data_IF_529506451089
#
_entry.id   IF_529506451089
#
_cell.length_a   1.000
_cell.length_b   1.000
_cell.length_c   1.000
_cell.angle_alpha   90.00
_cell.angle_beta   90.00
_cell.angle_gamma   90.00
#
_symmetry.space_group_name_H-M   'P 1'
#
loop_
_entity.id
_entity.type
_entity.pdbx_description
1 polymer ?
#
# COMPACT_ATOMS: atom_id res chain seq x y z
N UNK A 1 12.32 -0.15 -19.87
CA UNK A 1 12.16 1.58 -19.05
C UNK A 1 10.89 0.60 -17.99
N UNK A 2 11.42 1.17 -17.15
CA UNK A 2 10.86 0.67 -15.62
C UNK A 2 9.11 1.04 -16.14
N UNK A 3 8.39 0.19 -15.27
CA UNK A 3 7.31 0.18 -15.46
C UNK A 3 6.17 0.48 -14.09
N UNK A 4 6.76 0.48 -13.13
CA UNK A 4 6.47 1.20 -11.96
C UNK A 4 6.83 1.72 -10.84
N UNK A 5 5.97 2.53 -10.14
CA UNK A 5 6.76 3.78 -9.30
C UNK A 5 6.27 2.95 -7.82
N UNK A 6 7.02 2.84 -6.84
CA UNK A 6 6.56 2.85 -5.61
C UNK A 6 7.05 3.91 -4.56
N UNK A 7 5.21 4.30 -4.35
CA UNK A 7 5.27 4.96 -3.64
C UNK A 7 5.60 4.51 -1.75
N UNK A 8 5.85 5.73 -0.68
CA UNK A 8 5.95 5.25 0.45
C UNK A 8 5.61 6.58 1.45
N UNK A 9 4.44 7.04 1.81
CA UNK A 9 4.09 7.73 2.68
C UNK A 9 4.58 7.11 3.88
N UNK A 10 5.43 8.65 4.54
CA UNK A 10 5.74 8.71 5.92
C UNK A 10 5.97 9.99 6.82
N UNK A 11 5.49 9.34 7.93
CA UNK A 11 5.28 10.53 9.13
C UNK A 11 5.88 9.99 10.15
N UNK A 12 7.19 11.15 10.64
CA UNK A 12 7.75 10.77 12.24
C UNK A 12 7.92 9.09 12.23
N UNK A 13 8.66 8.22 11.17
CA UNK A 13 8.90 7.27 11.02
C UNK A 13 10.27 6.85 10.14
N UNK A 14 11.12 7.35 10.95
CA UNK A 14 12.69 7.47 9.93
C UNK A 14 13.47 5.70 10.06
N UNK A 15 13.15 5.07 11.55
CA UNK A 15 13.40 3.88 11.46
C UNK A 15 12.75 3.18 10.93
N UNK A 16 11.59 2.95 10.96
CA UNK A 16 10.42 2.00 9.87
C UNK A 16 11.03 2.57 8.52
N UNK A 17 11.09 3.35 8.22
CA UNK A 17 11.55 3.66 6.44
C UNK A 17 12.86 3.34 6.24
N UNK A 18 13.98 3.15 6.70
CA UNK A 18 14.95 3.07 6.49
C UNK A 18 15.24 1.18 6.48
N UNK A 19 13.98 0.32 7.36
CA UNK A 19 14.12 -0.73 7.26
C UNK A 19 13.28 -1.30 6.14
N UNK A 20 12.14 -0.75 5.76
CA UNK A 20 11.61 -0.95 4.36
C UNK A 20 12.39 -0.50 3.25
N UNK A 21 13.32 0.44 3.03
CA UNK A 21 13.77 0.47 2.11
C UNK A 21 14.81 -0.41 1.70
N UNK A 22 15.52 -0.62 2.91
CA UNK A 22 16.47 -1.92 2.62
C UNK A 22 15.84 -3.58 2.52
N UNK A 23 14.53 -3.57 2.52
CA UNK A 23 14.00 -4.67 2.01
C UNK A 23 13.65 -4.16 0.53
N UNK A 24 13.45 -3.25 0.35
CA UNK A 24 13.23 -3.29 -1.44
C UNK A 24 15.00 -2.90 -2.13
N UNK A 25 15.59 -2.95 -1.35
CA UNK A 25 17.08 -2.92 -1.84
C UNK A 25 17.33 -4.66 -2.58
N UNK A 26 16.73 -5.67 -1.63
CA UNK A 26 16.74 -7.24 -1.73
C UNK A 26 15.70 -7.53 -2.88
N UNK A 27 15.17 -7.08 -3.69
CA UNK A 27 13.91 -6.97 -4.24
C UNK A 27 14.49 -7.86 -5.63
N UNK A 28 13.89 -8.61 -6.25
CA UNK A 28 14.47 -9.24 -7.45
C UNK A 28 14.09 -8.65 -8.84
N UNK A 29 12.69 -7.80 -8.83
CA UNK A 29 12.89 -6.94 -10.09
C UNK A 29 13.64 -5.27 -9.18
N UNK A 30 14.56 -5.19 -9.72
CA UNK A 30 15.29 -3.96 -9.43
C UNK A 30 14.37 -2.37 -10.17
N UNK A 31 13.83 -2.78 -11.35
CA UNK A 31 13.34 -1.79 -12.19
C UNK A 31 12.34 -1.44 -11.86
N UNK A 32 12.24 -0.61 -11.10
CA UNK A 32 11.50 0.30 -9.99
C UNK A 32 11.89 2.06 -9.80
N UNK A 33 11.32 2.97 -9.67
CA UNK A 33 11.32 4.23 -9.10
C UNK A 33 10.80 3.85 -7.75
N UNK A 34 11.52 4.51 -7.16
CA UNK A 34 11.59 4.66 -5.35
C UNK A 34 11.13 6.08 -4.98
N UNK A 35 9.28 6.34 -4.65
CA UNK A 35 9.12 7.78 -3.96
C UNK A 35 9.09 7.72 -2.79
N UNK A 36 9.63 8.50 -2.18
CA UNK A 36 9.35 8.74 -0.70
C UNK A 36 8.59 9.94 -0.32
N UNK A 37 7.69 10.37 0.32
CA UNK A 37 6.63 11.53 0.76
C UNK A 37 6.24 11.56 1.95
N UNK A 38 7.36 12.41 2.50
CA UNK A 38 7.16 12.81 4.08
C UNK A 38 6.87 13.95 3.86
N UNK A 39 5.51 13.76 4.92
CA UNK A 39 4.59 14.01 5.18
C UNK A 39 4.62 15.51 6.28
N UNK A 40 5.88 16.10 6.61
CA UNK A 40 6.24 16.96 7.03
C UNK A 40 6.75 16.44 8.75
N UNK A 41 7.46 15.33 8.53
CA UNK A 41 8.42 14.59 9.82
C UNK A 41 9.52 15.70 10.35
N UNK A 42 9.74 15.63 11.73
CA UNK A 42 10.47 16.58 12.71
C UNK A 42 11.46 15.37 13.21
N UNK A 43 11.86 13.83 12.64
CA UNK A 43 12.28 12.85 13.21
C UNK A 43 13.87 12.51 12.81
N UNK A 44 13.94 13.60 11.57
CA UNK A 44 14.77 13.58 10.75
C UNK A 44 14.80 12.12 9.62
N UNK A 45 13.47 12.20 9.12
CA UNK A 45 13.37 10.84 8.31
C UNK A 45 13.40 11.24 6.69
N UNK A 46 13.47 12.92 6.80
CA UNK A 46 14.38 13.34 5.62
C UNK A 46 15.42 13.04 4.91
N UNK A 47 16.37 12.76 5.83
CA UNK A 47 17.77 12.19 5.70
C UNK A 47 17.91 10.83 5.41
N UNK A 48 17.18 10.26 5.62
CA UNK A 48 16.80 8.57 4.59
C UNK A 48 17.01 8.56 3.56
N UNK A 49 18.13 7.92 3.06
CA UNK A 49 18.28 7.57 2.05
C UNK A 49 18.90 6.11 1.77
N UNK A 50 18.71 5.78 0.18
CA UNK A 50 18.95 4.24 0.02
C UNK A 50 20.43 4.41 -0.60
N UNK A 51 21.08 2.95 -0.28
CA UNK A 51 22.71 2.72 -0.67
C UNK A 51 22.37 2.26 -2.48
N UNK A 52 21.61 1.55 -2.69
CA UNK A 52 21.49 1.15 -4.26
C UNK A 52 20.26 1.51 -4.91
N UNK A 53 19.47 1.78 -4.77
CA UNK A 53 17.88 2.37 -5.11
C UNK A 53 17.80 4.17 -5.23
N UNK A 54 17.98 4.65 -6.58
CA UNK A 54 17.77 6.15 -6.87
C UNK A 54 16.31 6.23 -6.41
N UNK A 55 16.47 6.78 -5.54
CA UNK A 55 15.41 7.62 -4.44
C UNK A 55 14.97 8.81 -4.49
N UNK A 56 13.78 9.28 -4.57
CA UNK A 56 12.97 10.84 -5.06
C UNK A 56 12.44 10.88 -3.67
N UNK A 57 12.93 12.14 -2.67
CA UNK A 57 11.76 12.12 -1.51
C UNK A 57 11.75 13.50 -1.51
N UNK A 58 10.39 13.71 -1.39
CA UNK A 58 9.74 14.87 -1.23
C UNK A 58 9.07 15.24 0.14
N UNK A 59 9.56 16.28 0.81
CA UNK A 59 8.79 16.54 2.03
C UNK A 59 8.38 17.83 1.94
N UNK A 60 6.74 17.92 2.65
CA UNK A 60 5.69 18.29 2.51
C UNK A 60 6.05 19.43 3.81
N UNK A 61 5.53 20.82 3.61
CA UNK A 61 5.38 21.51 5.51
C UNK A 61 5.21 20.95 6.36
N UNK A 62 3.77 20.21 5.77
CA UNK A 62 3.15 19.82 7.73
C UNK A 62 2.42 18.76 7.15
N UNK A 63 1.32 17.85 7.76
CA UNK A 63 0.88 16.66 7.74
C UNK A 63 -0.43 16.70 7.18
N UNK A 64 -0.47 16.50 6.19
CA UNK A 64 -1.93 16.40 4.83
C UNK A 64 -2.60 15.16 5.07
N UNK A 65 -2.42 14.40 6.29
CA UNK A 65 -2.94 12.92 6.48
C UNK A 65 -2.57 12.39 4.95
N UNK A 66 -2.87 10.60 4.94
CA UNK A 66 -2.52 9.22 4.70
C UNK A 66 -2.44 10.05 2.83
N UNK A 67 -3.91 10.31 3.25
CA UNK A 67 -4.76 10.64 1.60
C UNK A 67 -3.84 11.55 1.03
N UNK A 68 -3.65 13.08 1.36
CA UNK A 68 -2.97 14.10 0.33
C UNK A 68 -1.23 13.77 -0.11
N UNK A 69 -0.78 12.74 1.06
CA UNK A 69 1.01 12.14 0.78
C UNK A 69 0.61 11.21 0.43
N UNK A 70 -0.17 10.13 -0.14
CA UNK A 70 -0.71 9.66 -1.12
C UNK A 70 -0.64 9.90 -2.28
N UNK A 71 -1.94 10.97 -2.81
CA UNK A 71 -3.01 11.55 -3.93
C UNK A 71 -1.08 12.45 -4.73
N UNK A 72 -0.69 12.78 -3.60
CA UNK A 72 0.52 13.87 -4.35
C UNK A 72 1.90 12.55 -5.05
N UNK A 73 2.00 11.44 -4.63
CA UNK A 73 2.68 10.36 -5.21
C UNK A 73 1.91 9.74 -6.54
N UNK A 74 0.84 9.63 -6.25
CA UNK A 74 0.16 9.32 -7.74
C UNK A 74 0.26 10.41 -8.64
N UNK A 75 -0.07 11.68 -8.19
CA UNK A 75 0.17 12.87 -9.40
C UNK A 75 1.77 12.92 -9.80
N UNK A 76 2.61 12.42 -9.16
CA UNK A 76 4.33 12.41 -9.41
C UNK A 76 4.15 11.11 -10.59
N UNK A 77 3.73 10.38 -10.12
CA UNK A 77 3.83 9.08 -10.63
C UNK A 77 3.29 9.02 -12.25
N UNK A 78 4.71 8.96 -13.07
CA UNK A 78 4.64 8.94 -15.08
C UNK A 78 4.71 7.35 -15.23
N UNK A 79 4.73 6.52 -14.41
CA UNK A 79 4.89 5.09 -14.88
C UNK A 79 3.02 4.37 -15.24
N UNK A 80 3.21 3.25 -15.53
CA UNK A 80 1.96 2.51 -15.62
C UNK A 80 1.52 2.03 -14.54
N UNK A 81 1.86 1.63 -13.60
CA UNK A 81 1.61 1.07 -12.43
C UNK A 81 1.98 1.94 -11.13
N UNK A 82 1.41 1.87 -10.19
CA UNK A 82 1.82 2.53 -9.05
C UNK A 82 1.53 1.34 -7.66
N UNK A 83 3.01 1.32 -6.73
CA UNK A 83 2.71 0.55 -5.75
C UNK A 83 2.60 1.17 -4.66
N UNK A 84 1.73 1.18 -3.86
CA UNK A 84 1.42 1.77 -2.65
C UNK A 84 2.11 0.91 -1.15
N UNK A 85 2.83 1.54 -0.91
CA UNK A 85 3.52 0.73 0.47
C UNK A 85 3.56 1.54 1.31
N UNK A 86 3.43 1.34 2.50
CA UNK A 86 3.57 1.81 3.90
C UNK A 86 5.04 1.64 4.39
N UNK A 87 5.63 2.46 5.26
CA UNK A 87 6.79 2.98 6.08
C UNK A 87 6.97 1.74 6.47
N UNK A 88 6.48 1.05 7.65
CA UNK A 88 6.34 0.32 8.28
C UNK A 88 5.64 -1.37 7.90
N UNK A 89 6.57 -1.89 6.92
CA UNK A 89 6.57 -3.15 6.26
C UNK A 89 7.82 -3.66 5.99
N UNK A 90 8.01 -5.09 5.47
CA UNK A 90 9.18 -5.83 5.03
C UNK A 90 8.94 -6.31 4.11
N UNK A 91 9.16 -5.88 2.90
CA UNK A 91 8.85 -6.90 2.16
C UNK A 91 9.42 -8.36 1.14
N UNK A 92 9.31 -9.32 0.88
CA UNK A 92 10.05 -10.30 0.65
C UNK A 92 10.72 -10.03 -0.47
N UNK A 93 11.90 -11.00 -1.14
CA UNK A 93 12.19 -10.62 -2.22
C UNK A 93 11.07 -10.49 -3.64
N UNK A 94 10.40 -11.67 -3.71
CA UNK A 94 9.67 -10.97 -5.42
C UNK A 94 8.35 -10.39 -5.17
N UNK A 95 8.19 -9.73 -3.88
CA UNK A 95 6.83 -8.70 -4.10
C UNK A 95 6.45 -8.40 -4.92
N UNK A 96 7.46 -7.39 -5.67
CA UNK A 96 7.42 -6.40 -6.45
C UNK A 96 6.96 -7.11 -7.98
N UNK A 97 8.11 -8.30 -8.02
CA UNK A 97 7.88 -9.16 -9.39
C UNK A 97 6.40 -9.48 -9.63
N UNK A 98 5.85 -10.27 -8.73
CA UNK A 98 4.80 -11.08 -8.39
C UNK A 98 3.10 -10.26 -8.08
N UNK A 99 3.67 -8.76 -7.78
CA UNK A 99 2.35 -7.87 -7.76
C UNK A 99 2.28 -7.35 -9.24
N UNK A 100 3.35 -6.77 -10.22
CA UNK A 100 3.75 -6.72 -11.15
C UNK A 100 2.85 -8.43 -12.56
N UNK A 101 3.41 -9.32 -11.93
CA UNK A 101 2.65 -10.52 -12.70
C UNK A 101 1.48 -10.57 -12.62
N UNK A 102 0.50 -10.34 -11.18
CA UNK A 102 -0.65 -10.01 -10.79
C UNK A 102 -1.37 -9.39 -11.39
N UNK A 103 -0.94 -7.93 -11.48
CA UNK A 103 -2.00 -7.04 -12.37
C UNK A 103 -1.66 -7.03 -13.78
N UNK A 104 -0.87 -7.90 -14.17
CA UNK A 104 -0.81 -7.74 -15.89
C UNK A 104 -1.34 -8.83 -16.32
N UNK A 105 -1.98 -10.00 -15.48
CA UNK A 105 -2.94 -11.17 -16.11
C UNK A 105 -4.31 -10.33 -16.82
N UNK A 106 -4.72 -9.08 -16.66
CA UNK A 106 -5.53 -8.67 -17.35
C UNK A 106 -5.76 -7.26 -17.11
N UNK A 107 -6.29 -6.64 -18.60
CA UNK A 107 -6.88 -4.82 -18.37
C UNK A 107 -7.78 -4.98 -17.35
N UNK A 108 -8.44 -5.76 -16.48
CA UNK A 108 -9.69 -5.14 -16.21
C UNK A 108 -9.27 -5.65 -14.31
N UNK A 109 -8.48 -5.95 -14.52
CA UNK A 109 -7.37 -5.60 -12.72
C UNK A 109 -7.02 -4.12 -12.57
N UNK A 110 -7.35 -3.43 -11.61
CA UNK A 110 -7.42 -2.07 -11.21
C UNK A 110 -5.85 -1.82 -10.24
N UNK A 111 -6.47 -3.36 -9.38
CA UNK A 111 -5.69 -3.37 -8.10
C UNK A 111 -5.00 -4.80 -7.77
N UNK A 112 -4.02 -5.00 -7.39
CA UNK A 112 -3.24 -6.25 -6.89
C UNK A 112 -2.40 -5.87 -5.19
N UNK A 113 -3.59 -6.70 -3.85
CA UNK A 113 -2.93 -6.28 -2.66
C UNK A 113 -1.98 -7.82 -2.44
N UNK A 114 -1.10 -7.45 -1.78
CA UNK A 114 -0.10 -7.92 -1.53
C UNK A 114 -0.79 -9.36 -0.51
N UNK A 115 -0.07 -10.49 0.41
CA UNK A 115 -0.43 -11.41 1.51
C UNK A 115 0.80 -9.93 2.32
N UNK A 116 -0.21 -9.43 3.34
CA UNK A 116 0.16 -9.02 4.43
C UNK A 116 0.51 -9.82 5.68
N UNK A 117 1.28 -9.75 6.23
CA UNK A 117 2.14 -10.66 7.57
C UNK A 117 1.61 -9.90 8.91
N UNK A 118 2.03 -10.84 9.70
CA UNK A 118 1.44 -9.94 11.23
C UNK A 118 3.18 -10.45 11.54
N UNK A 119 3.43 -8.80 11.79
CA UNK A 119 5.12 -8.47 11.75
C UNK A 119 5.86 -9.95 12.99
N UNK A 120 5.08 -9.85 14.07
CA UNK A 120 5.30 -10.38 14.92
C UNK A 120 5.43 -11.97 14.77
N UNK A 121 3.81 -12.56 14.73
CA UNK A 121 3.45 -13.76 14.17
C UNK A 121 3.46 -13.90 12.87
N UNK A 122 4.59 -14.32 11.59
CA UNK A 122 4.95 -14.05 10.62
C UNK A 122 3.93 -15.10 10.25
N UNK A 123 3.64 -15.74 10.66
CA UNK A 123 2.82 -17.23 10.09
C UNK A 123 1.22 -16.70 10.22
N UNK A 124 0.93 -15.82 10.30
CA UNK A 124 -0.86 -14.93 11.17
C UNK A 124 -0.73 -14.04 9.90
N UNK A 125 -1.75 -13.80 8.96
CA UNK A 125 -2.07 -12.72 8.34
C UNK A 125 -2.59 -11.30 9.47
N UNK A 126 -2.25 -10.09 8.57
CA UNK A 126 -2.97 -9.01 8.91
C UNK A 126 -3.84 -8.74 7.79
N UNK A 127 -3.28 -9.20 7.09
CA UNK A 127 -4.39 -8.46 5.79
C UNK A 127 -4.10 -9.57 4.33
N UNK A 128 -5.28 -10.28 4.29
CA UNK A 128 -5.17 -10.70 2.75
C UNK A 128 -6.66 -10.30 1.26
N UNK A 129 -6.69 -8.54 1.50
CA UNK A 129 -7.82 -8.40 1.18
C UNK A 129 -8.57 -7.81 2.15
N UNK A 130 -9.66 -6.88 1.33
CA UNK A 130 -10.99 -6.16 2.15
C UNK A 130 -12.12 -6.89 1.75
N UNK A 131 -12.88 -7.19 2.84
CA UNK A 131 -14.18 -7.40 2.35
C UNK A 131 -15.61 -6.35 2.69
N UNK A 132 -16.95 -5.96 2.30
CA UNK A 132 -17.27 -5.16 2.16
C UNK A 132 -19.04 -5.41 2.56
N UNK A 133 -19.23 -5.94 3.99
CA UNK A 133 -20.46 -6.45 4.16
C UNK A 133 -21.98 -6.15 3.87
N UNK A 134 -23.03 -6.36 3.46
CA UNK A 134 -24.53 -6.04 3.22
C UNK A 134 -24.70 -4.81 4.30
N UNK A 135 -24.42 -4.71 5.49
CA UNK A 135 -24.70 -3.73 6.28
C UNK A 135 -23.74 -2.24 6.27
N UNK A 136 -22.84 -2.70 5.81
CA UNK A 136 -21.82 -1.71 5.44
C UNK A 136 -20.85 -1.97 6.37
N UNK A 137 -20.19 -2.86 6.72
CA UNK A 137 -19.19 -3.23 7.57
C UNK A 137 -17.83 -3.57 6.67
N UNK A 138 -16.93 -2.54 6.32
CA UNK A 138 -15.12 -3.69 6.08
C UNK A 138 -14.76 -4.24 6.86
N UNK A 139 -14.29 -5.21 6.59
CA UNK A 139 -13.47 -6.48 7.46
C UNK A 139 -12.21 -6.66 6.49
N UNK A 140 -11.29 -7.22 6.99
CA UNK A 140 -9.65 -7.30 6.92
C UNK A 140 -9.73 -8.62 6.97
N UNK A 141 -9.92 -9.48 5.22
CA UNK A 141 -9.91 -10.49 5.33
C UNK A 141 -8.88 -11.92 5.80
N UNK A 142 -9.15 -12.45 6.43
CA UNK A 142 -8.07 -13.61 7.23
C UNK A 142 -7.03 -13.05 7.99
N UNK A 143 -7.41 -11.77 8.68
CA UNK A 143 -6.90 -11.17 10.12
C UNK A 143 -6.74 -12.03 10.97
N UNK A 144 -5.45 -12.53 11.50
CA UNK A 144 -5.22 -13.45 12.63
C UNK A 144 -5.49 -14.64 12.64
N UNK A 145 -5.61 -15.51 10.92
CA UNK A 145 -5.88 -16.64 10.38
C UNK A 145 -4.13 -17.14 10.35
N UNK A 146 -4.06 -18.45 10.53
CA UNK A 146 -2.56 -19.01 9.40
C UNK A 146 -2.51 -18.45 8.37
N UNK A 147 -1.71 -18.22 7.57
CA UNK A 147 -1.34 -17.62 6.18
C UNK A 147 -1.73 -18.77 4.75
N UNK A 148 -1.21 -20.00 5.69
CA UNK A 148 -1.13 -21.18 4.40
C UNK A 148 -2.16 -21.40 3.86
N UNK A 149 -3.55 -21.03 4.90
CA UNK A 149 -4.77 -21.35 4.56
C UNK A 149 -5.63 -20.60 3.47
N UNK A 150 -4.86 -19.06 2.75
CA UNK A 150 -4.84 -17.93 1.82
C UNK A 150 -4.12 -17.83 0.53
N UNK A 151 -3.53 -19.36 0.64
CA UNK A 151 -2.27 -19.46 -0.23
C UNK A 151 -2.69 -19.16 -2.17
N UNK A 152 -4.36 -19.07 -2.23
CA UNK A 152 -3.89 -19.05 -3.34
C UNK A 152 -5.16 -17.61 -3.92
N UNK A 153 -4.84 -16.94 -4.99
CA UNK A 153 -5.23 -15.95 -5.79
C UNK A 153 -6.56 -15.64 -5.91
N UNK A 154 -7.57 -15.09 -5.52
CA UNK A 154 -8.38 -14.37 -5.43
C UNK A 154 -9.23 -12.99 -5.87
N UNK A 155 -10.37 -12.64 -6.54
CA UNK A 155 -10.66 -11.60 -6.28
C UNK A 155 -11.21 -11.56 -5.19
N UNK A 156 -10.97 -9.48 -4.66
CA UNK A 156 -11.33 -9.37 -3.22
C UNK A 156 -12.41 -8.00 -3.76
N UNK A 157 -13.00 -7.31 -2.52
CA UNK A 157 -13.70 -6.16 -3.13
C UNK A 157 -13.32 -5.31 -2.68
N UNK A 158 -11.78 -4.78 -2.01
CA UNK A 158 -10.77 -4.17 -2.29
C UNK A 158 -9.53 -4.78 -1.67
N UNK A 159 -8.44 -3.98 -2.11
CA UNK A 159 -6.93 -4.23 -1.46
C UNK A 159 -6.67 -3.60 -0.32
N UNK A 160 -5.73 -4.27 0.75
CA UNK A 160 -5.36 -2.79 1.64
C UNK A 160 -4.28 -1.97 1.22
N UNK A 161 -4.47 -0.36 1.37
CA UNK A 161 -3.84 0.24 1.06
C UNK A 161 -1.78 0.28 1.46
N UNK A 162 -1.77 -0.74 2.42
CA UNK A 162 -0.32 -1.08 3.07
C UNK A 162 0.54 -1.49 2.35
N UNK A 163 -0.09 -2.49 0.91
CA UNK A 163 1.00 -3.35 0.04
C UNK A 163 -0.04 -3.55 -1.21
N UNK A 164 -0.09 -2.45 -1.69
CA UNK A 164 -0.89 -2.41 -3.12
C UNK A 164 -0.29 -2.07 -4.21
N UNK A 165 -0.38 -3.41 -5.46
CA UNK A 165 -0.38 -1.89 -6.67
C UNK A 165 -1.70 -1.58 -7.49
N UNK A 166 -1.43 -0.66 -8.41
CA UNK A 166 -2.76 -0.13 -8.57
C UNK A 166 -1.95 0.43 -10.56
N UNK A 167 -3.43 0.17 -11.07
CA UNK A 167 -3.22 0.37 -12.93
C UNK A 167 -3.26 1.94 -12.65
N UNK A 168 -2.26 2.87 -13.61
CA UNK A 168 -2.58 4.05 -13.20
C UNK A 168 -3.39 4.57 -14.36
N UNK A 169 -3.97 3.91 -15.18
CA UNK A 169 -4.90 4.48 -16.53
C UNK A 169 -6.34 4.53 -15.45
N UNK A 170 -6.04 3.28 -15.05
CA UNK A 170 -8.27 3.50 -13.98
C UNK A 170 -7.88 4.17 -13.17
N UNK A 171 -7.07 4.39 -12.11
CA UNK A 171 -6.85 5.31 -11.13
C UNK A 171 -7.29 6.77 -11.67
N UNK A 172 -6.59 7.30 -13.11
CA UNK A 172 -7.10 8.65 -13.40
C UNK A 172 -8.43 8.34 -14.03
N UNK A 173 -9.04 7.37 -14.51
CA UNK A 173 -10.61 7.19 -14.62
C UNK A 173 -11.54 7.49 -13.67
N UNK A 174 -11.12 6.71 -13.02
CA UNK A 174 -12.03 6.82 -11.46
C UNK A 174 -12.17 7.82 -9.90
N UNK A 175 -10.75 8.14 -10.31
CA UNK A 175 -10.24 9.40 -9.08
C UNK A 175 -9.35 8.99 -8.12
N UNK A 176 -8.63 9.93 -7.80
CA UNK A 176 -7.82 9.24 -6.62
C UNK A 176 -8.48 9.31 -4.84
N UNK A 177 -7.89 9.03 -3.98
CA UNK A 177 -8.36 8.78 -2.61
C UNK A 177 -9.40 10.61 -2.51
N UNK A 178 -9.75 10.38 -1.74
CA UNK A 178 -10.77 11.25 -1.28
C UNK A 178 -10.34 11.81 0.08
N UNK A 179 -9.43 13.08 0.07
CA UNK A 179 -9.16 13.47 1.14
C UNK A 179 -9.61 13.81 2.50
N UNK A 180 -10.85 13.96 2.03
CA UNK A 180 -11.80 13.91 3.83
C UNK A 180 -11.63 12.69 4.26
N UNK A 181 -10.98 11.20 4.02
CA UNK A 181 -10.85 10.39 4.68
C UNK A 181 -9.90 10.44 6.05
N UNK A 182 -8.95 11.22 5.41
CA UNK A 182 -7.45 11.82 5.72
C UNK A 182 -6.81 10.28 6.11
N UNK A 183 -7.25 9.83 6.76
CA UNK A 183 -7.13 8.01 7.04
C UNK A 183 -7.94 7.03 7.32
N UNK A 184 -7.66 5.88 6.74
CA UNK A 184 -9.08 4.88 7.05
C UNK A 184 -9.95 4.75 6.12
N UNK A 185 -10.02 3.63 5.45
CA UNK A 185 -11.12 3.21 4.24
C UNK A 185 -11.27 3.98 2.85
N UNK A 186 -10.19 4.89 2.73
CA UNK A 186 -9.79 5.19 1.36
C UNK A 186 -9.65 4.23 0.11
N UNK A 187 -9.04 2.91 0.93
CA UNK A 187 -8.87 1.66 -0.03
C UNK A 187 -9.65 1.27 -0.66
N UNK A 188 -10.71 1.10 0.43
CA UNK A 188 -11.92 0.55 0.81
C UNK A 188 -12.99 1.25 -0.71
N UNK A 189 -13.07 2.72 -0.30
CA UNK A 189 -13.43 3.70 -1.21
C UNK A 189 -13.06 3.57 -2.82
N UNK A 190 -11.51 4.04 -2.82
CA UNK A 190 -11.10 3.33 -4.52
C UNK A 190 -11.54 2.04 -4.93
N UNK A 191 -11.38 0.78 -4.10
CA UNK A 191 -11.50 -0.19 -4.69
C UNK A 191 -13.25 -0.71 -4.85
N UNK A 192 -13.82 -0.08 -4.04
CA UNK A 192 -15.66 0.46 -4.47
C UNK A 192 -15.60 0.62 -5.93
N UNK A 193 -15.41 2.24 -6.16
CA UNK A 193 -14.92 2.87 -7.09
C UNK A 193 -14.71 2.30 -8.31
N UNK A 194 -13.77 1.39 -8.28
CA UNK A 194 -13.18 0.70 -9.11
C UNK A 194 -14.33 -0.36 -10.09
N UNK A 195 -14.91 -1.21 -8.43
CA UNK A 195 -15.64 -2.09 -9.07
C UNK A 195 -17.05 -1.66 -10.00
N UNK A 196 -17.83 -0.38 -9.64
CA UNK A 196 -18.33 0.45 -10.11
C UNK A 196 -18.28 0.65 -11.62
N UNK A 197 -16.91 0.93 -11.92
CA UNK A 197 -16.48 1.22 -12.78
C UNK A 197 -16.42 -0.24 -14.04
N UNK A 198 -16.39 -1.45 -13.65
CA UNK A 198 -16.35 -3.06 -14.47
C UNK A 198 -15.22 -3.34 -14.07
N UNK A 199 -14.16 -2.89 -13.39
CA UNK A 199 -12.74 -3.53 -12.51
C UNK A 199 -12.59 -4.06 -11.05
N UNK A 200 -11.64 -4.73 -11.31
CA UNK A 200 -11.60 -6.24 -10.24
C UNK A 200 -10.41 -5.79 -9.43
N UNK A 201 -10.18 -5.64 -7.96
CA UNK A 201 -9.34 -6.07 -7.50
C UNK A 201 -8.76 -7.80 -7.09
N UNK A 202 -7.59 -7.63 -6.89
CA UNK A 202 -6.98 -9.42 -6.64
C UNK A 202 -6.74 -9.30 -5.69
N UNK A 203 -6.36 -10.34 -4.77
CA UNK A 203 -5.40 -11.01 -3.94
C UNK A 203 -4.26 -11.49 -4.43
N UNK A 204 -2.84 -11.44 -4.10
CA UNK A 204 -1.74 -12.15 -4.53
C UNK A 204 -1.10 -12.80 -3.46
N UNK A 205 -1.22 -14.07 -2.97
CA UNK A 205 -0.56 -14.35 -2.08
C UNK A 205 1.24 -14.33 -2.10
N UNK A 206 1.44 -14.98 -3.39
CA UNK A 206 3.18 -14.68 -3.49
C UNK A 206 3.39 -13.25 -3.64
N UNK A 207 3.15 -12.41 -3.28
CA UNK A 207 3.51 -11.11 -2.95
C UNK A 207 3.30 -11.24 -1.42
N UNK A 208 4.19 -10.48 -0.86
CA UNK A 208 4.43 -10.88 0.78
C UNK A 208 5.04 -9.90 1.69
N UNK A 209 4.01 -8.88 2.40
CA UNK A 209 4.78 -8.23 3.47
C UNK A 209 4.66 -8.56 4.69
N UNK A 210 5.49 -8.48 6.08
CA UNK A 210 5.18 -8.05 6.88
C UNK A 210 4.98 -6.93 7.42
N UNK A 211 4.23 -6.78 8.17
CA UNK A 211 3.57 -5.15 8.55
C UNK A 211 3.59 -5.06 10.06
N UNK A 212 4.21 -4.33 10.83
CA UNK A 212 4.37 -3.91 12.18
C UNK A 212 3.02 -3.56 12.46
N UNK A 213 2.04 -2.67 11.66
CA UNK A 213 0.64 -2.27 11.91
C UNK A 213 0.42 -0.81 12.89
N UNK A 214 -0.05 -0.16 12.65
CA UNK A 214 -0.18 1.34 13.39
C UNK A 214 0.66 1.57 14.34
N UNK A 215 1.99 1.92 13.59
CA UNK A 215 3.31 2.48 14.58
C UNK A 215 3.15 3.63 14.39
N UNK A 216 2.71 4.42 13.00
CA UNK A 216 2.49 5.60 12.75
C UNK A 216 1.53 6.82 13.08
N UNK A 217 0.08 6.33 13.20
CA UNK A 217 -0.65 6.78 13.95
C UNK A 217 -0.86 6.42 15.52
N UNK A 218 -1.27 7.56 15.96
CA UNK A 218 -1.35 7.68 17.26
C UNK A 218 -3.37 7.55 17.36
N UNK A 219 -3.32 7.01 17.61
CA UNK A 219 -4.95 6.02 18.05
C UNK A 219 -6.02 7.53 18.81
N UNK A 220 -5.18 8.48 19.28
CA UNK A 220 -6.17 9.10 20.68
C UNK A 220 -7.06 9.94 19.82
N UNK A 221 -7.46 10.43 18.82
CA UNK A 221 -8.29 11.04 18.07
C UNK A 221 -9.24 10.25 17.18
N UNK A 222 -9.24 9.10 16.70
CA UNK A 222 -9.76 8.49 16.06
C UNK A 222 -10.92 7.55 16.90
N UNK A 223 -11.34 7.58 18.17
CA UNK A 223 -12.12 6.92 18.90
C UNK A 223 -13.54 7.65 18.97
N UNK A 224 -13.53 9.01 18.52
CA UNK A 224 -14.85 10.16 18.60
C UNK A 224 -16.19 9.81 17.78
N UNK A 225 -15.70 8.37 16.82
CA UNK A 225 -16.83 7.95 15.70
C UNK A 225 -17.38 7.02 15.56
N UNK A 226 -17.16 6.26 16.51
CA UNK A 226 -17.77 5.03 17.43
C UNK A 226 -19.30 5.46 18.31
N UNK A 227 -19.98 5.83 17.56
CA UNK A 227 -21.58 5.71 18.07
C UNK A 227 -22.14 5.48 17.13
#
# INVERSE_FOLDING_TARGET
>A
MTEVTIIIPNYNGKKLLENCIKTLERQTCQEFKLLVIDNGSKDGSTDVTSESLYMEMVALPENTGFCGAVNLGFEMTTTPYAILLNNDTEAEPHFVEELLKGIRQSERIFSCGAQMLDFKQRELLDNAGDLYTLPGWAVARGKGRPAADYGKQTDVFSCCGGAVIYRMSVLKQIGVMDEKHFAYLEDLDLGYRARIAGYRNRYIPDAKVYHVGSATVSYTHLRAHET
#
